data_IF_757402633004
#
_entry.id   IF_757402633004
#
_cell.length_a   1.000
_cell.length_b   1.000
_cell.length_c   1.000
_cell.angle_alpha   90.00
_cell.angle_beta   90.00
_cell.angle_gamma   90.00
#
_symmetry.space_group_name_H-M   'P 1'
#
loop_
_entity.id
_entity.type
_entity.pdbx_description
1 polymer ?
#
# COMPACT_ATOMS: atom_id res chain seq x y z
N UNK A 1 -8.84 -23.82 -13.16
CA UNK A 1 -10.63 -23.39 -12.75
C UNK A 1 -10.73 -22.17 -13.20
N UNK A 2 -11.86 -21.45 -13.44
CA UNK A 2 -12.36 -19.79 -13.73
C UNK A 2 -13.00 -19.63 -12.46
N UNK A 3 -13.20 -18.58 -11.35
CA UNK A 3 -13.86 -18.64 -10.21
C UNK A 3 -13.95 -16.84 -10.18
N UNK A 4 -15.50 -16.73 -9.79
CA UNK A 4 -15.57 -15.06 -10.12
C UNK A 4 -16.10 -14.72 -8.76
N UNK A 5 -15.59 -13.95 -7.97
CA UNK A 5 -16.49 -13.51 -6.77
C UNK A 5 -16.38 -12.24 -6.65
N UNK A 6 -17.38 -11.43 -5.31
CA UNK A 6 -17.31 -9.69 -5.04
C UNK A 6 -16.41 -10.30 -3.93
N UNK A 7 -16.30 -11.37 -3.16
CA UNK A 7 -15.68 -11.38 -1.88
C UNK A 7 -13.92 -11.17 -2.09
N UNK A 8 -13.14 -10.12 -1.70
CA UNK A 8 -12.09 -10.33 -1.61
C UNK A 8 -11.28 -11.53 -0.71
N UNK A 9 -11.52 -11.89 0.11
CA UNK A 9 -11.11 -13.14 1.22
C UNK A 9 -11.19 -14.14 0.32
N UNK A 10 -12.06 -14.51 -0.12
CA UNK A 10 -12.49 -15.76 -1.46
C UNK A 10 -11.35 -15.72 -2.54
N UNK A 11 -11.18 -14.47 -3.00
CA UNK A 11 -10.52 -14.25 -3.94
C UNK A 11 -8.97 -14.39 -3.75
N UNK A 12 -8.84 -13.67 -2.44
CA UNK A 12 -7.19 -13.86 -1.68
C UNK A 12 -6.56 -15.66 -1.51
N UNK A 13 -7.49 -16.00 -0.91
CA UNK A 13 -6.89 -17.59 -0.03
C UNK A 13 -7.46 -18.54 -1.56
N UNK A 14 -8.53 -18.82 -2.20
CA UNK A 14 -8.16 -19.22 -3.21
C UNK A 14 -7.84 -19.33 -4.60
N UNK A 15 -7.12 -17.94 -5.47
CA UNK A 15 -6.78 -18.00 -6.30
C UNK A 15 -5.59 -18.03 -6.16
N UNK A 16 -4.81 -19.55 -6.98
CA UNK A 16 -3.18 -18.74 -7.47
C UNK A 16 -2.78 -17.71 -8.45
N UNK A 17 -3.47 -16.98 -8.83
CA UNK A 17 -3.95 -15.89 -9.73
C UNK A 17 -5.54 -14.85 -9.79
N UNK A 18 -5.46 -13.77 -9.33
CA UNK A 18 -6.40 -12.74 -9.36
C UNK A 18 -6.09 -12.15 -10.55
N UNK A 19 -7.60 -11.66 -11.57
CA UNK A 19 -7.46 -10.53 -12.30
C UNK A 19 -8.61 -9.91 -11.92
N UNK A 20 -8.22 -8.89 -11.59
CA UNK A 20 -8.93 -7.06 -10.73
C UNK A 20 -9.33 -6.38 -12.61
N UNK A 21 -10.53 -6.33 -12.81
CA UNK A 21 -11.58 -6.21 -13.89
C UNK A 21 -12.22 -5.03 -13.42
N UNK A 22 -12.30 -3.64 -14.64
CA UNK A 22 -13.16 -2.17 -14.10
C UNK A 22 -13.76 -1.69 -15.92
N UNK A 23 -14.85 -1.74 -15.95
CA UNK A 23 -15.29 -1.29 -16.89
C UNK A 23 -15.16 -2.66 -18.30
N UNK A 24 -15.18 -3.58 -18.12
CA UNK A 24 -14.58 -4.42 -18.78
C UNK A 24 -13.29 -4.21 -19.53
N UNK A 25 -12.57 -3.67 -18.57
CA UNK A 25 -10.71 -3.79 -18.61
C UNK A 25 -10.17 -4.20 -17.83
N UNK A 26 -9.02 -5.44 -17.69
CA UNK A 26 -8.18 -5.93 -17.13
C UNK A 26 -7.53 -4.77 -16.61
N UNK A 27 -7.44 -4.30 -15.22
CA UNK A 27 -6.78 -3.63 -14.77
C UNK A 27 -5.12 -3.78 -14.22
N UNK A 28 -5.43 -5.21 -14.15
CA UNK A 28 -4.29 -5.56 -13.37
C UNK A 28 -4.40 -7.48 -12.83
N UNK A 29 -3.66 -8.12 -12.93
CA UNK A 29 -3.60 -9.51 -13.36
C UNK A 29 -2.37 -10.31 -12.53
N UNK A 30 -2.32 -11.06 -11.21
CA UNK A 30 -1.37 -11.16 -10.52
C UNK A 30 -1.49 -12.17 -9.72
N UNK A 31 -0.51 -12.91 -8.73
CA UNK A 31 -1.01 -13.41 -7.73
C UNK A 31 -1.86 -12.54 -6.35
N UNK A 32 -2.48 -13.31 -5.50
CA UNK A 32 -2.89 -12.38 -4.96
C UNK A 32 -2.02 -11.44 -3.53
N UNK A 33 -0.54 -11.47 -3.13
CA UNK A 33 0.02 -10.73 -2.63
C UNK A 33 0.61 -10.04 -3.34
N UNK A 34 0.87 -9.84 -4.74
CA UNK A 34 1.53 -9.14 -5.71
C UNK A 34 0.35 -7.95 -5.80
N UNK A 35 -0.71 -8.53 -5.79
CA UNK A 35 -1.75 -7.09 -5.98
C UNK A 35 -1.79 -6.32 -5.09
N UNK A 36 -1.86 -6.81 -3.78
CA UNK A 36 -1.98 -5.97 -2.63
C UNK A 36 -1.08 -5.42 -2.22
N UNK A 37 0.10 -5.79 -2.57
CA UNK A 37 1.39 -4.58 -2.26
C UNK A 37 1.87 -4.04 -2.89
N UNK A 38 1.84 -4.50 -4.41
CA UNK A 38 2.04 -3.53 -5.45
C UNK A 38 0.99 -3.08 -6.66
N UNK A 39 0.05 -2.65 -6.34
CA UNK A 39 -1.13 -2.23 -7.42
C UNK A 39 -0.74 -1.42 -7.94
N UNK A 40 -1.16 -1.74 -9.40
CA UNK A 40 -0.74 -0.75 -10.63
C UNK A 40 -1.35 0.46 -10.56
N UNK A 41 -2.34 0.76 -10.09
CA UNK A 41 -3.21 1.91 -10.18
C UNK A 41 -3.93 2.23 -9.27
N UNK A 42 -4.93 3.17 -8.69
CA UNK A 42 -5.61 3.56 -7.57
C UNK A 42 -6.82 3.00 -7.32
N UNK A 43 -7.15 2.59 -8.66
CA UNK A 43 -8.14 1.68 -8.56
C UNK A 43 -8.23 0.05 -7.81
N UNK A 44 -6.80 -0.58 -8.58
CA UNK A 44 -6.96 -1.75 -7.87
C UNK A 44 -6.17 -1.53 -6.33
N UNK A 45 -5.70 -0.59 -5.87
CA UNK A 45 -4.94 -0.21 -4.07
C UNK A 45 -6.39 0.26 -3.89
N UNK A 46 -7.43 0.56 -4.01
CA UNK A 46 -8.56 0.65 -3.28
C UNK A 46 -9.50 -0.26 -3.70
N UNK A 47 -9.28 -1.46 -4.51
CA UNK A 47 -10.35 -2.27 -4.35
C UNK A 47 -9.77 -3.91 -3.67
N UNK A 48 -8.36 -3.73 -3.79
CA UNK A 48 -7.99 -4.63 -2.73
C UNK A 48 -7.55 -4.64 -1.55
N UNK A 49 -8.32 -5.65 -0.58
CA UNK A 49 -7.70 -4.97 0.92
C UNK A 49 -9.12 -4.68 1.52
N UNK A 50 -9.19 -5.57 2.85
CA UNK A 50 -9.96 -5.27 3.47
C UNK A 50 -9.39 -4.84 5.71
N UNK A 51 -9.72 -3.51 5.80
CA UNK A 51 -10.63 -2.49 5.01
C UNK A 51 -9.45 -2.21 4.10
N UNK A 52 -10.29 -1.05 3.07
CA UNK A 52 -9.66 -0.56 1.72
C UNK A 52 -8.68 0.45 2.29
N UNK A 53 -7.90 0.81 1.41
CA UNK A 53 -6.59 1.41 1.70
C UNK A 53 -7.17 3.17 1.86
N UNK A 54 -6.08 3.55 2.66
CA UNK A 54 -6.57 4.74 2.81
C UNK A 54 -5.87 6.11 1.80
N UNK A 55 -6.59 6.64 1.04
CA UNK A 55 -5.94 8.01 -0.36
C UNK A 55 -6.64 8.88 0.34
N UNK A 56 -5.45 10.02 -0.15
CA UNK A 56 -5.37 11.17 0.30
C UNK A 56 -4.81 11.95 -0.88
N UNK A 57 -5.26 12.70 -1.61
CA UNK A 57 -5.04 13.61 -2.68
C UNK A 57 -4.12 14.86 -2.30
N UNK A 58 -2.65 14.91 -2.73
CA UNK A 58 -1.66 15.85 -2.75
C UNK A 58 -0.94 16.26 -3.65
N UNK A 59 0.02 16.98 -3.20
CA UNK A 59 1.35 17.40 -3.98
C UNK A 59 2.46 16.96 -3.78
N UNK A 60 3.29 16.93 -4.29
CA UNK A 60 4.62 16.26 -4.71
C UNK A 60 5.28 17.72 -4.22
N UNK A 61 6.37 17.60 -2.91
CA UNK A 61 6.73 18.83 -3.05
C UNK A 61 8.54 18.32 -2.65
N UNK A 62 9.37 18.94 -3.33
CA UNK A 62 10.95 18.84 -2.95
C UNK A 62 11.69 19.82 -2.57
N UNK A 63 12.05 19.79 -1.18
CA UNK A 63 13.21 20.56 -0.47
C UNK A 63 14.26 19.62 0.11
N UNK A 64 14.90 21.09 0.46
CA UNK A 64 16.68 20.07 0.66
C UNK A 64 17.27 19.15 1.76
N UNK A 65 15.80 18.75 2.20
CA UNK A 65 15.65 17.39 2.69
C UNK A 65 14.95 16.24 2.18
N UNK A 66 14.22 16.54 1.18
CA UNK A 66 13.95 14.86 0.22
C UNK A 66 13.05 15.59 -0.55
N UNK A 67 12.06 14.27 -0.93
CA UNK A 67 11.08 14.48 -1.26
C UNK A 67 9.69 14.59 -0.26
N UNK A 68 8.77 15.10 -0.52
CA UNK A 68 7.15 15.15 0.53
C UNK A 68 5.97 14.87 -0.11
N UNK A 69 5.03 14.64 0.73
CA UNK A 69 3.60 14.55 -0.33
C UNK A 69 3.17 15.73 0.66
N UNK A 70 2.70 16.78 0.37
CA UNK A 70 1.71 17.75 1.50
C UNK A 70 0.51 17.31 0.71
N UNK A 71 -0.96 16.97 1.90
CA UNK A 71 -1.73 17.22 1.66
C UNK A 71 -2.63 17.95 2.87
N UNK A 72 -3.11 18.90 2.25
CA UNK A 72 -3.61 20.33 3.41
C UNK A 72 -2.48 20.63 4.61
N UNK A 73 -3.02 20.09 6.14
CA UNK A 73 -1.71 20.06 6.83
C UNK A 73 -1.21 18.82 7.13
N UNK A 74 -1.34 17.82 6.57
CA UNK A 74 -0.74 16.72 6.48
C UNK A 74 0.72 16.33 5.51
N UNK A 75 2.04 16.67 5.72
CA UNK A 75 2.64 16.53 5.33
C UNK A 75 3.51 14.78 5.73
N UNK A 76 3.93 14.21 4.37
CA UNK A 76 4.78 12.93 4.46
C UNK A 76 6.06 13.12 3.58
N UNK A 77 7.29 12.44 4.55
CA UNK A 77 8.37 12.34 4.07
C UNK A 77 8.05 10.68 3.00
N UNK A 78 8.91 11.15 1.54
CA UNK A 78 9.12 10.15 1.04
C UNK A 78 10.60 9.34 0.98
N UNK A 79 10.55 7.90 1.02
CA UNK A 79 11.67 7.52 0.77
C UNK A 79 12.61 8.27 -0.47
N UNK A 80 13.92 8.31 -0.55
CA UNK A 80 14.77 8.62 -1.57
C UNK A 80 14.56 7.95 -2.80
N UNK A 81 13.59 7.61 -4.13
CA UNK A 81 13.89 7.18 -4.75
C UNK A 81 13.38 8.04 -5.93
N UNK A 82 14.12 7.98 -6.92
CA UNK A 82 13.73 8.71 -8.43
C UNK A 82 12.14 8.57 -8.57
N UNK A 83 10.97 9.16 -8.15
CA UNK A 83 10.21 9.27 -8.99
C UNK A 83 10.08 10.38 -10.08
N UNK A 84 9.12 9.48 -11.18
CA UNK A 84 9.69 10.55 -12.32
C UNK A 84 8.84 11.73 -11.84
N UNK A 85 9.63 12.69 -11.73
CA UNK A 85 8.85 14.12 -11.22
C UNK A 85 7.93 14.67 -12.02
N UNK A 86 7.54 14.21 -13.18
CA UNK A 86 6.94 14.61 -14.18
C UNK A 86 5.03 15.00 -13.43
N UNK A 87 5.27 14.31 -12.81
CA UNK A 87 3.61 14.84 -11.99
C UNK A 87 3.67 15.59 -10.77
N UNK A 88 3.56 16.64 -10.40
CA UNK A 88 2.83 17.27 -9.28
C UNK A 88 1.76 17.03 -8.42
N UNK A 89 0.61 16.83 -8.94
CA UNK A 89 -0.53 16.05 -8.16
C UNK A 89 -0.33 14.68 -8.24
N UNK A 90 -0.69 14.09 -6.66
CA UNK A 90 -0.37 12.61 -6.81
C UNK A 90 -1.76 12.24 -6.03
N UNK A 91 -1.91 11.11 -5.31
CA UNK A 91 -2.74 10.37 -4.51
C UNK A 91 -2.05 9.52 -3.60
N UNK A 92 -1.47 9.76 -2.62
CA UNK A 92 -1.10 8.71 -1.66
C UNK A 92 -1.93 8.15 -0.85
N UNK A 93 -1.74 6.38 -0.88
CA UNK A 93 -1.97 5.27 -0.37
C UNK A 93 -1.66 5.00 0.60
N UNK A 94 -2.03 4.72 1.79
CA UNK A 94 -1.34 4.35 3.31
C UNK A 94 -2.67 2.81 3.37
N UNK A 95 -2.19 1.41 3.52
CA UNK A 95 -2.99 0.08 3.92
C UNK A 95 -3.19 0.74 5.84
N UNK A 96 -4.59 0.26 5.84
CA UNK A 96 -5.04 0.57 7.75
C UNK A 96 -3.81 0.05 8.25
N UNK A 97 -3.42 -1.57 8.07
CA UNK A 97 -2.70 -1.84 8.90
C UNK A 97 -1.44 -1.27 9.27
N UNK A 98 -0.78 -0.61 7.95
CA UNK A 98 0.67 -0.01 8.24
C UNK A 98 0.37 0.82 8.89
N UNK A 99 -0.89 1.90 9.43
CA UNK A 99 -1.09 2.78 10.02
C UNK A 99 -0.01 2.39 11.53
N UNK A 100 0.90 2.52 11.98
CA UNK A 100 1.55 2.66 13.41
C UNK A 100 1.49 3.22 14.54
N UNK A 101 0.51 2.79 15.68
CA UNK A 101 0.60 3.80 17.18
C UNK A 101 2.32 4.24 17.55
N UNK A 102 2.30 5.80 17.52
CA UNK A 102 3.36 6.04 18.22
C UNK A 102 3.43 6.15 19.58
N UNK A 103 4.60 5.18 20.28
CA UNK A 103 4.87 5.22 21.34
C UNK A 103 5.57 6.48 22.12
N UNK A 104 5.80 7.76 21.14
CA UNK A 104 5.97 8.69 22.02
C UNK A 104 5.27 9.30 20.88
N UNK A 105 5.70 10.61 21.76
CA UNK A 105 4.73 12.15 20.63
C UNK A 105 4.78 11.79 19.35
N UNK A 106 4.53 12.20 18.08
CA UNK A 106 4.21 12.18 17.23
C UNK A 106 3.61 13.43 16.43
N UNK A 107 3.98 14.22 15.55
CA UNK A 107 3.58 15.71 14.53
C UNK A 107 2.07 15.17 14.14
N UNK A 108 2.02 13.88 14.14
CA UNK A 108 0.47 13.10 13.52
C UNK A 108 -0.43 12.53 14.51
N UNK A 109 -1.25 13.29 14.63
CA UNK A 109 -2.69 12.53 16.03
C UNK A 109 -3.41 11.99 15.14
N UNK A 110 -4.15 11.24 15.23
CA UNK A 110 -5.37 10.98 15.10
C UNK A 110 -6.45 10.93 16.11
N UNK A 111 -7.64 11.91 15.77
CA UNK A 111 -9.29 12.01 16.48
C UNK A 111 -10.06 10.60 16.14
N UNK A 112 -9.95 10.02 16.99
CA UNK A 112 -10.91 8.45 17.00
C UNK A 112 -12.66 9.23 16.95
N UNK A 113 -12.95 8.47 16.17
CA UNK A 113 -14.69 9.25 15.87
C UNK A 113 -15.17 7.23 16.12
N UNK A 114 -14.46 6.22 15.45
CA UNK A 114 -15.18 5.38 15.53
C UNK A 114 -14.51 4.05 16.43
N UNK A 115 -14.62 3.03 16.61
CA UNK A 115 -13.31 1.75 17.37
C UNK A 115 -14.59 0.34 17.00
N UNK A 116 -14.27 -0.90 16.40
CA UNK A 116 -14.83 -1.63 16.39
C UNK A 116 -13.93 -2.97 16.80
N UNK A 117 -14.08 -3.65 17.80
CA UNK A 117 -13.40 -4.81 18.49
C UNK A 117 -13.89 -5.85 17.49
N UNK A 118 -12.89 -6.12 16.51
CA UNK A 118 -12.49 -7.13 15.84
C UNK A 118 -11.80 -8.79 16.71
N UNK A 119 -12.36 -9.22 17.59
CA UNK A 119 -11.22 -10.29 17.92
C UNK A 119 -10.14 -10.10 18.69
N UNK A 120 -9.09 -10.33 17.65
CA UNK A 120 -7.35 -9.89 18.08
C UNK A 120 -7.71 -8.46 17.73
N UNK A 121 -7.98 -7.85 16.98
CA UNK A 121 -7.50 -6.97 16.25
C UNK A 121 -8.44 -5.16 16.81
N UNK A 122 -8.44 -4.19 16.76
CA UNK A 122 -9.45 -3.14 16.79
C UNK A 122 -9.12 -2.46 15.49
N UNK A 123 -10.40 -1.98 14.82
CA UNK A 123 -10.75 -1.36 13.61
C UNK A 123 -10.83 0.10 14.25
N UNK A 124 -10.04 0.82 13.49
CA UNK A 124 -9.83 2.42 14.08
C UNK A 124 -10.67 3.25 12.77
N UNK A 125 -12.26 3.76 13.30
CA UNK A 125 -12.21 5.05 11.93
C UNK A 125 -11.66 6.24 12.79
N UNK A 126 -10.80 7.26 12.16
CA UNK A 126 -10.49 8.85 12.64
C UNK A 126 -10.17 9.46 11.70
N UNK A 127 -9.81 10.72 12.35
CA UNK A 127 -9.64 11.56 11.59
C UNK A 127 -8.03 12.45 12.21
N UNK A 128 -7.12 12.39 10.96
CA UNK A 128 -5.89 13.47 10.77
C UNK A 128 -5.63 14.56 9.88
N UNK A 129 -5.45 15.59 10.65
CA UNK A 129 -5.55 17.07 10.10
C UNK A 129 -7.32 16.88 9.50
N UNK A 130 -8.31 16.67 9.91
CA UNK A 130 -9.81 16.93 9.54
C UNK A 130 -9.93 15.42 8.06
N UNK A 131 -8.78 15.11 7.77
CA UNK A 131 -8.88 13.80 6.52
C UNK A 131 -9.62 12.90 7.13
N UNK A 132 -10.40 11.97 6.58
CA UNK A 132 -10.84 10.52 7.48
C UNK A 132 -9.46 9.59 6.89
N UNK A 133 -9.07 8.54 7.88
CA UNK A 133 -8.66 7.57 7.96
C UNK A 133 -8.97 6.28 8.81
N UNK A 134 -8.87 5.55 8.15
CA UNK A 134 -8.88 4.07 9.02
C UNK A 134 -7.77 3.16 9.18
N UNK A 135 -7.54 2.87 10.20
CA UNK A 135 -6.39 2.08 10.83
C UNK A 135 -7.26 0.43 11.46
N UNK A 136 -5.80 -0.41 11.48
CA UNK A 136 -6.45 -1.39 12.02
C UNK A 136 -4.79 -1.52 13.09
N UNK A 137 -4.57 -1.89 14.11
CA UNK A 137 -3.98 -2.11 15.36
C UNK A 137 -4.62 -3.45 15.70
N UNK A 138 -3.47 -3.81 17.13
CA UNK A 138 -3.74 -4.62 17.89
C UNK A 138 -4.79 -4.71 19.10
N UNK A 139 -5.02 -5.56 19.31
CA UNK A 139 -6.58 -5.11 20.42
C UNK A 139 -6.26 -4.33 21.43
N UNK A 140 -7.30 -3.34 21.34
CA UNK A 140 -6.79 -2.36 22.68
C UNK A 140 -8.66 -2.58 23.21
N UNK A 141 -8.52 -2.32 24.65
CA UNK A 141 -9.63 -2.65 24.76
C UNK A 141 -10.27 -1.42 25.69
N UNK A 142 -9.65 -0.39 26.04
CA UNK A 142 -9.54 0.63 26.36
C UNK A 142 -9.84 1.78 25.10
N UNK A 143 -9.43 1.79 23.98
CA UNK A 143 -9.52 2.81 22.99
C UNK A 143 -11.01 3.05 22.63
N UNK A 144 -11.26 4.41 22.69
CA UNK A 144 -12.61 5.32 22.46
C UNK A 144 -12.88 6.06 21.61
N UNK A 145 -14.07 6.11 21.12
CA UNK A 145 -14.38 7.48 20.21
C UNK A 145 -13.93 8.48 20.93
N UNK A 146 -13.59 9.74 20.61
CA UNK A 146 -12.89 11.09 21.06
C UNK A 146 -11.41 10.94 21.40
N UNK A 147 -10.71 9.59 21.85
CA UNK A 147 -9.11 9.07 21.89
C UNK A 147 -8.49 10.45 20.86
N UNK A 148 -7.66 11.09 20.98
CA UNK A 148 -6.28 11.48 20.21
C UNK A 148 -5.16 10.42 20.68
N UNK A 149 -4.99 9.41 19.69
CA UNK A 149 -3.72 8.79 19.55
C UNK A 149 -2.86 9.32 18.57
N UNK A 150 -1.74 9.27 18.67
CA UNK A 150 -0.46 9.23 17.66
C UNK A 150 0.11 8.28 17.11
N UNK A 151 -0.03 8.97 15.75
CA UNK A 151 0.35 7.42 14.55
C UNK A 151 1.66 7.87 14.37
N UNK A 152 2.13 7.04 13.43
CA UNK A 152 3.20 7.40 12.34
C UNK A 152 2.39 6.39 10.71
N UNK A 153 3.04 7.45 9.72
CA UNK A 153 2.80 6.84 8.90
C UNK A 153 3.89 6.44 7.96
N UNK A 154 4.31 5.18 7.84
CA UNK A 154 5.87 4.87 7.70
C UNK A 154 6.22 5.05 5.96
N UNK A 155 7.09 5.98 5.58
CA UNK A 155 7.28 6.26 4.23
C UNK A 155 7.44 4.81 3.55
N UNK A 156 8.18 3.51 4.07
CA UNK A 156 7.87 2.73 3.03
C UNK A 156 6.97 2.22 3.06
N UNK A 157 6.19 2.56 3.42
CA UNK A 157 4.44 1.72 3.51
C UNK A 157 3.26 2.63 2.70
N UNK A 158 4.45 3.73 2.10
CA UNK A 158 3.31 4.76 0.96
C UNK A 158 3.44 4.15 -0.09
N UNK A 159 2.24 4.27 -0.77
CA UNK A 159 1.74 3.86 -1.90
C UNK A 159 1.77 5.12 -2.55
N UNK A 160 2.36 5.62 -4.07
CA UNK A 160 1.80 7.27 -4.60
C UNK A 160 1.61 6.62 -6.31
N UNK A 161 0.35 7.16 -6.46
CA UNK A 161 -0.44 7.43 -7.70
C UNK A 161 -0.39 8.75 -7.99
N UNK A 162 -0.42 8.51 -10.05
CA UNK A 162 -0.55 9.75 -10.84
C UNK A 162 -2.17 10.15 -10.51
N UNK A 163 -2.42 11.52 -10.40
CA UNK A 163 -3.66 11.82 -10.40
C UNK A 163 -4.18 12.59 -11.80
N UNK A 164 -3.42 12.53 -13.05
CA UNK A 164 -3.74 12.33 -14.08
C UNK A 164 -4.42 11.13 -14.56
N UNK A 165 -3.92 9.78 -14.39
CA UNK A 165 -4.03 8.72 -15.28
C UNK A 165 -4.06 7.97 -14.26
N UNK A 166 -4.32 7.40 -13.07
CA UNK A 166 -4.11 6.96 -11.88
C UNK A 166 -3.42 5.84 -11.47
N UNK A 167 -2.20 5.89 -12.51
CA UNK A 167 -1.10 5.13 -12.69
C UNK A 167 -0.19 4.74 -11.10
N UNK A 168 0.15 3.74 -10.44
CA UNK A 168 1.47 3.37 -9.63
C UNK A 168 2.70 4.37 -10.19
N UNK A 169 2.84 5.55 -9.23
CA UNK A 169 3.94 6.32 -9.09
C UNK A 169 5.49 5.31 -8.96
N UNK A 170 5.83 4.70 -9.20
CA UNK A 170 7.22 3.55 -8.88
C UNK A 170 8.41 4.38 -8.85
N UNK A 171 9.35 4.08 -7.35
CA UNK A 171 10.55 4.21 -7.23
C UNK A 171 10.95 3.90 -8.31
N UNK A 172 11.80 4.36 -9.33
CA UNK A 172 12.79 3.75 -10.14
C UNK A 172 14.04 3.12 -9.31
N UNK A 173 13.97 1.77 -9.14
CA UNK A 173 14.94 1.33 -8.65
C UNK A 173 15.69 0.89 -10.37
N UNK A 174 16.63 1.75 -10.09
CA UNK A 174 17.75 1.23 -10.99
C UNK A 174 18.48 -0.04 -11.22
N UNK A 175 17.58 -0.08 -12.65
CA UNK A 175 17.54 -1.80 -13.46
C UNK A 175 18.04 -2.64 -13.35
N UNK A 176 18.94 -2.69 -12.48
CA UNK A 176 20.07 -3.05 -12.59
C UNK A 176 20.40 -4.35 -11.79
N UNK A 177 19.56 -4.46 -10.48
CA UNK A 177 19.39 -5.71 -9.26
C UNK A 177 18.25 -6.20 -9.34
N UNK A 178 17.36 -6.51 -10.28
CA UNK A 178 15.98 -7.30 -10.83
C UNK A 178 16.72 -8.04 -11.35
N UNK A 179 17.54 -8.02 -12.14
CA UNK A 179 18.02 -8.65 -13.43
C UNK A 179 18.81 -9.71 -12.62
N UNK A 180 19.84 -9.72 -11.45
CA UNK A 180 21.18 -10.78 -11.08
C UNK A 180 20.25 -11.80 -10.58
N UNK A 181 19.33 -11.53 -9.64
CA UNK A 181 18.40 -12.19 -8.94
C UNK A 181 17.75 -13.58 -9.93
N UNK A 182 17.59 -13.46 -11.31
CA UNK A 182 16.85 -14.17 -12.28
C UNK A 182 17.75 -15.17 -12.88
N UNK A 183 19.28 -14.11 -12.92
CA UNK A 183 19.99 -15.08 -13.70
C UNK A 183 20.67 -16.67 -13.20
N UNK A 184 20.44 -16.56 -11.64
CA UNK A 184 21.39 -17.09 -10.63
C UNK A 184 20.26 -18.80 -10.72
N UNK A 185 19.30 -18.33 -10.50
CA UNK A 185 18.22 -19.49 -10.50
C UNK A 185 17.50 -20.21 -11.23
N UNK A 186 17.68 -19.86 -12.73
CA UNK A 186 17.87 -20.67 -13.77
C UNK A 186 19.52 -21.59 -14.33
N UNK A 187 20.10 -21.46 -14.16
CA UNK A 187 21.60 -21.88 -14.45
C UNK A 187 21.66 -23.38 -13.64
N UNK A 188 21.14 -22.98 -12.36
CA UNK A 188 21.23 -23.99 -11.85
C UNK A 188 20.15 -25.80 -12.31
N UNK A 189 19.56 -25.95 -13.55
CA UNK A 189 18.78 -26.62 -13.70
C UNK A 189 18.68 -27.81 -14.76
N UNK A 190 20.53 -27.02 -15.31
CA UNK A 190 20.85 -28.21 -16.74
C UNK A 190 21.81 -28.09 -16.64
N UNK A 191 22.16 -29.53 -15.96
CA UNK A 191 23.43 -30.33 -16.61
C UNK A 191 22.69 -32.14 -17.20
N UNK A 192 23.12 -32.53 -18.19
CA UNK A 192 23.06 -33.82 -18.69
C UNK A 192 23.93 -34.94 -17.56
N UNK A 193 22.83 -35.97 -17.65
CA UNK A 193 23.41 -37.44 -16.97
C UNK A 193 24.69 -37.63 -18.04
N UNK A 194 25.93 -37.72 -17.24
CA UNK A 194 26.62 -39.04 -17.89
C UNK A 194 26.57 -40.58 -17.66
N UNK A 195 26.04 -41.20 -18.68
CA UNK A 195 25.99 -42.58 -18.43
C UNK A 195 27.67 -43.22 -18.68
N UNK A 196 27.72 -43.57 -17.33
CA UNK A 196 28.84 -44.54 -17.28
C UNK A 196 28.69 -46.10 -17.85
N UNK A 197 29.78 -46.30 -18.57
CA UNK A 197 29.73 -47.86 -19.16
C UNK A 197 30.79 -48.17 -18.31
#
# INVERSE_FOLDING_TARGET
MIFVTHDQVEAMTLGDRIVIMRDGWIQQAGRPLDLYDRPENVFVAAFIGSPEMNLVEGELLRDGGGLKVRSGELQLGLQNGEFIETEKSVTVGIRPEHIVRAETASDIEMIVSLVEQIGAQTYVLGTIFGQKFRAVFARDDVLAAGDKIPVVLPAERLHLFSRENGKALRQSKSINEINKGREDHDQAQFKPMEVQG
#
